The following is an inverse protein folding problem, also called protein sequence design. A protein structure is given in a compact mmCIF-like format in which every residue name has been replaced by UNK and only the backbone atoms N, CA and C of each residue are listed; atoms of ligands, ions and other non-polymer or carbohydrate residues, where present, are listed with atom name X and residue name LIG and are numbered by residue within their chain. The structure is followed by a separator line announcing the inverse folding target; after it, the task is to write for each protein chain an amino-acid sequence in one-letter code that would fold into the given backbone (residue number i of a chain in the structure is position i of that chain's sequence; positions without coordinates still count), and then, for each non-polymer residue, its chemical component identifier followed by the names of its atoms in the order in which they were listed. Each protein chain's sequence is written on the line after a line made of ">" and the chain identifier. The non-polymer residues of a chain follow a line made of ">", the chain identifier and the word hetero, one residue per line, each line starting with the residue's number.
data_IF_661001877071
#
_entry.id   IF_661001877071
#
_cell.length_a   1.000
_cell.length_b   1.000
_cell.length_c   1.000
_cell.angle_alpha   90.00
_cell.angle_beta   90.00
_cell.angle_gamma   90.00
#
_symmetry.space_group_name_H-M   'P 1'
#
loop_
_entity.id
_entity.type
_entity.pdbx_description
1 polymer ?
#
# COMPACT_ATOMS: atom_id res chain seq x y z
N UNK A 1 6.27 -16.82 -4.29
CA UNK A 1 7.31 -15.83 -4.77
C UNK A 1 6.07 -14.48 -4.86
N UNK A 2 5.52 -14.17 -4.11
CA UNK A 2 4.57 -13.01 -4.32
C UNK A 2 5.62 -11.35 -4.71
N UNK A 3 5.26 -11.33 -5.97
CA UNK A 3 5.76 -10.33 -6.95
C UNK A 3 5.54 -8.69 -6.19
N UNK A 4 6.30 -8.04 -6.37
CA UNK A 4 6.41 -6.43 -6.14
C UNK A 4 4.82 -5.78 -6.36
N UNK A 5 4.16 -6.15 -5.24
CA UNK A 5 3.31 -5.34 -5.53
C UNK A 5 3.51 -4.21 -4.09
N UNK A 6 2.48 -2.73 -4.94
CA UNK A 6 3.13 -2.09 -3.90
C UNK A 6 1.23 -1.95 -2.68
N UNK A 7 1.44 -1.25 -1.87
CA UNK A 7 0.02 -0.88 -0.80
C UNK A 7 -0.35 0.07 -0.78
N UNK A 8 -0.88 0.22 -2.11
CA UNK A 8 -1.50 2.00 -2.15
C UNK A 8 -2.28 2.48 -1.50
N UNK A 9 -3.06 1.87 -1.06
CA UNK A 9 -4.03 2.68 0.14
C UNK A 9 -3.32 2.66 1.51
N UNK A 10 -2.57 1.91 2.05
CA UNK A 10 -1.81 1.93 2.94
C UNK A 10 -0.23 2.91 2.78
N UNK A 11 -0.21 4.55 1.72
CA UNK A 11 1.05 4.68 1.25
C UNK A 11 0.67 6.35 1.54
N UNK A 12 1.62 6.93 1.76
CA UNK A 12 1.51 8.91 1.99
C UNK A 12 2.24 9.54 0.58
N UNK A 13 0.85 10.25 -0.10
CA UNK A 13 1.23 10.99 -0.95
C UNK A 13 0.88 12.25 -0.84
N UNK A 14 1.56 13.00 -1.92
CA UNK A 14 1.94 14.19 -1.98
C UNK A 14 0.71 15.20 -2.28
N UNK A 15 0.54 16.01 -1.99
CA UNK A 15 -0.43 16.75 -2.71
C UNK A 15 -0.30 17.21 -4.42
N UNK A 16 0.87 17.20 -4.77
CA UNK A 16 1.08 17.01 -6.05
C UNK A 16 1.07 16.14 -6.88
N UNK A 17 0.71 15.33 -6.46
CA UNK A 17 0.01 14.01 -7.46
C UNK A 17 -1.20 14.19 -7.93
N UNK A 18 -2.16 14.70 -7.04
CA UNK A 18 -3.59 15.01 -7.40
C UNK A 18 -3.62 15.02 -8.59
N UNK A 19 -3.20 15.98 -9.88
CA UNK A 19 -2.75 16.07 -11.32
C UNK A 19 -2.80 14.53 -11.76
N UNK A 20 -1.94 14.01 -11.40
CA UNK A 20 -1.95 13.14 -12.22
C UNK A 20 -3.02 11.38 -11.82
N UNK A 21 -3.53 11.68 -10.33
CA UNK A 21 -5.10 10.84 -10.23
C UNK A 21 -5.75 11.18 -10.87
N UNK A 22 -6.26 12.49 -11.01
CA UNK A 22 -7.44 13.22 -11.94
C UNK A 22 -7.12 12.47 -13.34
N UNK A 23 -5.84 13.03 -14.16
CA UNK A 23 -6.01 11.89 -15.52
C UNK A 23 -6.21 10.60 -15.78
N UNK A 24 -5.98 9.80 -14.57
CA UNK A 24 -6.26 8.36 -14.53
C UNK A 24 -7.66 8.55 -14.31
N UNK A 25 -8.28 9.10 -13.66
CA UNK A 25 -9.83 9.18 -13.08
C UNK A 25 -10.20 9.46 -15.02
N UNK A 26 -9.88 10.40 -15.74
CA UNK A 26 -10.36 11.21 -16.25
C UNK A 26 -10.04 10.21 -17.87
N UNK A 27 -9.49 9.33 -17.89
CA UNK A 27 -8.91 7.99 -18.49
C UNK A 27 -9.72 6.94 -18.69
N UNK A 28 -10.51 6.68 -17.21
CA UNK A 28 -11.05 5.47 -17.07
C UNK A 28 -10.18 4.71 -16.42
N UNK A 29 -9.10 4.90 -16.09
CA UNK A 29 -8.05 3.93 -15.58
C UNK A 29 -8.46 3.76 -13.99
N UNK A 30 -8.76 2.85 -13.09
CA UNK A 30 -9.53 2.75 -12.06
C UNK A 30 -8.38 1.76 -10.88
N UNK A 31 -7.00 1.43 -11.94
CA UNK A 31 -6.01 0.78 -11.12
C UNK A 31 -5.30 1.70 -10.34
N UNK A 32 -5.28 1.25 -9.05
CA UNK A 32 -4.27 2.15 -8.20
C UNK A 32 -2.69 1.29 -8.06
N UNK A 33 -2.57 0.22 -8.89
CA UNK A 33 -1.55 -0.02 -8.86
C UNK A 33 -0.74 0.55 -10.00
N UNK A 34 -1.56 0.77 -11.24
CA UNK A 34 -1.07 1.65 -12.65
C UNK A 34 -0.59 3.18 -11.36
N UNK A 35 -1.48 3.85 -10.85
CA UNK A 35 -1.32 4.98 -10.81
C UNK A 35 0.10 4.89 -9.91
N UNK A 36 0.26 4.42 -8.79
CA UNK A 36 1.65 3.99 -7.90
C UNK A 36 2.58 3.61 -9.15
N UNK A 37 2.78 3.40 -10.03
CA UNK A 37 3.87 3.11 -10.63
C UNK A 37 3.91 4.76 -11.43
N UNK A 38 2.80 4.80 -11.89
CA UNK A 38 3.08 6.10 -12.87
C UNK A 38 3.48 7.53 -11.70
N UNK A 39 3.35 7.44 -11.03
CA UNK A 39 3.48 8.23 -9.25
C UNK A 39 5.29 7.91 -8.89
N UNK A 40 5.89 6.68 -8.99
CA UNK A 40 6.88 6.33 -8.73
C UNK A 40 8.31 7.26 -10.15
N UNK A 41 7.56 6.60 -11.37
CA UNK A 41 8.57 7.39 -12.65
C UNK A 41 8.50 8.54 -12.45
N UNK A 42 7.53 9.33 -11.74
CA UNK A 42 6.86 10.50 -12.20
C UNK A 42 8.08 10.97 -10.58
N UNK A 43 8.54 10.51 -10.03
CA UNK A 43 9.22 10.90 -9.11
C UNK A 43 8.59 11.72 -8.01
N UNK A 44 7.25 11.32 -7.79
CA UNK A 44 6.24 12.18 -6.93
C UNK A 44 6.53 11.05 -5.34
N UNK A 45 6.90 9.65 -5.43
CA UNK A 45 6.35 8.62 -4.73
C UNK A 45 7.85 8.10 -4.48
N UNK A 46 8.43 7.70 -3.27
CA UNK A 46 9.28 6.50 -3.38
C UNK A 46 8.82 5.71 -2.89
N UNK A 47 9.64 4.20 -3.18
CA UNK A 47 8.99 2.59 -2.41
C UNK A 47 9.52 3.03 -1.30
N UNK A 48 9.31 1.90 -0.05
CA UNK A 48 9.69 1.69 0.99
C UNK A 48 9.80 0.08 1.23
N UNK A 49 10.55 -0.28 1.31
CA UNK A 49 10.47 -1.93 1.43
C UNK A 49 10.13 -2.14 2.87
N UNK A 50 9.30 -3.19 2.84
CA UNK A 50 8.83 -3.95 4.37
C UNK A 50 9.62 -5.08 4.59
N UNK A 51 10.13 -5.39 6.37
CA UNK A 51 10.61 -6.12 6.58
C UNK A 51 9.99 -7.61 6.79
N UNK A 52 9.83 -8.71 6.64
CA UNK A 52 9.05 -10.15 6.79
C UNK A 52 8.23 -9.35 7.89
N UNK A 53 8.90 -9.52 9.56
CA UNK A 53 8.08 -9.00 10.25
C UNK A 53 7.10 -7.97 10.19
N UNK A 54 7.25 -6.89 9.39
CA UNK A 54 6.19 -5.79 9.25
C UNK A 54 4.87 -6.06 8.05
N UNK A 55 5.19 -7.21 7.21
CA UNK A 55 4.26 -7.75 6.35
C UNK A 55 3.13 -7.95 6.99
N UNK A 56 2.64 -8.62 8.13
CA UNK A 56 1.45 -9.05 8.80
C UNK A 56 0.90 -7.71 9.26
N UNK A 57 1.21 -6.31 9.45
CA UNK A 57 0.71 -5.37 9.30
C UNK A 57 -0.05 -4.63 8.49
N UNK A 58 0.21 -5.15 7.26
CA UNK A 58 -0.59 -5.24 6.17
C UNK A 58 -1.36 -5.60 5.47
N UNK A 59 -1.97 -7.09 6.26
CA UNK A 59 -2.73 -8.24 5.64
C UNK A 59 -4.28 -7.37 5.60
N UNK A 60 -4.95 -7.46 4.42
CA UNK A 60 -6.14 -7.24 4.35
C UNK A 60 -7.12 -8.02 4.62
N UNK A 61 -7.99 -7.39 5.93
CA UNK A 61 -9.49 -8.19 6.07
C UNK A 61 -10.63 -7.78 5.49
N UNK A 62 -10.50 -8.63 4.10
CA UNK A 62 -12.09 -8.53 2.83
C UNK A 62 -12.73 -9.29 3.55
N UNK A 63 -12.66 -9.96 4.07
CA UNK A 63 -13.82 -11.60 4.45
C UNK A 63 -13.86 -11.79 6.14
N UNK A 64 -15.02 -12.33 6.65
CA UNK A 64 -15.38 -11.88 7.99
C UNK A 64 -14.46 -13.51 8.58
N UNK A 65 -13.97 -14.02 7.36
CA UNK A 65 -13.24 -15.31 8.23
C UNK A 65 -11.97 -14.83 8.09
N UNK A 66 -11.44 -13.48 7.54
CA UNK A 66 -9.64 -12.53 7.90
C UNK A 66 -9.74 -12.76 9.40
N UNK A 67 -11.10 -12.54 9.83
CA UNK A 67 -10.91 -11.93 11.41
C UNK A 67 -10.02 -13.36 12.59
N UNK A 68 -10.35 -14.35 12.21
CA UNK A 68 -9.83 -15.70 12.79
C UNK A 68 -8.23 -16.20 12.93
N UNK A 69 -7.85 -15.46 11.87
CA UNK A 69 -6.37 -15.19 11.71
C UNK A 69 -5.31 -14.21 13.05
N UNK A 70 -5.19 -15.36 13.89
CA UNK A 70 -4.46 -14.90 15.39
C UNK A 70 -3.85 -13.14 14.86
N UNK A 71 -3.76 -11.89 15.67
CA UNK A 71 -3.10 -10.98 15.42
C UNK A 71 -1.58 -11.30 16.12
N UNK A 72 -0.77 -10.84 15.62
CA UNK A 72 1.04 -10.95 15.83
C UNK A 72 1.26 -10.57 17.50
N UNK A 73 1.71 -11.85 18.21
CA UNK A 73 2.39 -11.18 19.70
C UNK A 73 2.44 -10.08 19.42
N UNK A 74 2.40 -9.18 20.35
CA UNK A 74 3.08 -7.43 20.70
C UNK A 74 3.98 -7.74 21.63
N UNK A 75 4.84 -7.45 21.04
CA UNK A 75 6.31 -7.26 22.14
C UNK A 75 6.17 -6.81 23.07
N UNK A 76 5.89 -7.03 24.06
CA UNK A 76 5.74 -6.48 25.69
C UNK A 76 6.81 -5.51 25.47
N UNK A 77 6.36 -3.67 25.70
CA UNK A 77 7.15 -2.58 25.87
C UNK A 77 7.89 -2.83 26.73
N UNK A 78 9.35 -3.42 27.04
CA UNK A 78 10.52 -3.93 28.41
C UNK A 78 10.02 -2.04 28.94
N UNK A 79 9.63 -2.16 30.02
CA UNK A 79 9.85 -1.61 30.75
C UNK A 79 11.21 -0.98 31.60
#
# INVERSE_FOLDING_TARGET
>A
MEGERYQPLAAVYPKGAQQLIESHLAQGKYSMQGFVRDALEAGLVQSLPLESSEVIYFTNWNQPSDWQSQPPAYPSQQT
#
